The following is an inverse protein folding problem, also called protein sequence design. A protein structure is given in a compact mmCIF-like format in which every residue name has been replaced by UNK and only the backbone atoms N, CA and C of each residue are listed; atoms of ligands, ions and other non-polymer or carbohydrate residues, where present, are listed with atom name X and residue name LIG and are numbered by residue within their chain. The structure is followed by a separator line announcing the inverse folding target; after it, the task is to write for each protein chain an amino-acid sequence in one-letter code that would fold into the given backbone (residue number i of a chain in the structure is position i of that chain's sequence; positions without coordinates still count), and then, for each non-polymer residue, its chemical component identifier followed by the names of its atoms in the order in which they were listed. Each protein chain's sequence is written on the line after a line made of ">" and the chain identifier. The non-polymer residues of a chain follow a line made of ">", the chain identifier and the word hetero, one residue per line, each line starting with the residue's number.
data_IF_923349651723
#
_entry.id   IF_923349651723
#
_cell.length_a   1.000
_cell.length_b   1.000
_cell.length_c   1.000
_cell.angle_alpha   90.00
_cell.angle_beta   90.00
_cell.angle_gamma   90.00
#
_symmetry.space_group_name_H-M   'P 1'
#
loop_
_entity.id
_entity.type
_entity.pdbx_description
1 polymer ?
#
# COMPACT_ATOMS: atom_id res chain seq x y z
N UNK A 1 6.39 12.22 -20.61
CA UNK A 1 4.73 11.63 -20.30
C UNK A 1 4.82 10.29 -20.74
N UNK A 2 5.60 9.63 -21.74
CA UNK A 2 5.01 8.14 -22.26
C UNK A 2 6.05 7.68 -22.03
N UNK A 3 7.21 7.84 -20.65
CA UNK A 3 8.01 6.58 -20.47
C UNK A 3 7.83 5.88 -19.40
N UNK A 4 6.98 6.73 -18.29
CA UNK A 4 6.02 5.93 -17.50
C UNK A 4 5.09 4.04 -18.03
N UNK A 5 5.00 4.57 -18.91
CA UNK A 5 3.67 3.15 -19.56
C UNK A 5 4.92 1.83 -19.50
N UNK A 6 6.36 1.84 -19.75
CA UNK A 6 7.32 1.07 -20.26
C UNK A 6 7.79 0.19 -18.68
N UNK A 7 7.26 1.17 -17.65
CA UNK A 7 7.33 0.42 -16.50
C UNK A 7 6.89 -1.11 -16.41
N UNK A 8 7.68 -2.09 -16.44
CA UNK A 8 6.95 -3.52 -16.21
C UNK A 8 6.24 -3.27 -14.68
N UNK A 9 4.81 -2.89 -14.82
CA UNK A 9 3.87 -3.18 -13.42
C UNK A 9 2.98 -3.54 -13.62
N UNK A 10 3.17 -4.77 -12.28
CA UNK A 10 1.60 -5.87 -12.72
C UNK A 10 0.61 -4.68 -11.61
N UNK A 11 -0.69 -4.72 -12.43
CA UNK A 11 -1.52 -4.29 -11.52
C UNK A 11 -2.95 -4.92 -11.41
N UNK A 12 -3.13 -4.59 -9.97
CA UNK A 12 -3.54 -5.82 -9.13
C UNK A 12 -4.92 -5.07 -9.00
N UNK A 13 -6.19 -5.74 -8.63
CA UNK A 13 -7.32 -5.06 -9.00
C UNK A 13 -7.39 -5.07 -7.10
N UNK A 14 -8.48 -3.79 -7.08
CA UNK A 14 -8.47 -3.21 -5.23
C UNK A 14 -9.80 -4.12 -4.52
N UNK A 15 -10.62 -4.44 -5.50
CA UNK A 15 -11.91 -5.26 -4.98
C UNK A 15 -11.63 -6.07 -3.86
N UNK A 16 -10.47 -7.44 -4.28
CA UNK A 16 -10.36 -8.69 -3.14
C UNK A 16 -9.86 -7.69 -2.29
N UNK A 17 -8.98 -6.52 -2.15
CA UNK A 17 -8.75 -5.64 -0.70
C UNK A 17 -9.25 -4.93 0.16
N UNK A 18 -10.35 -4.10 -0.06
CA UNK A 18 -11.42 -3.58 0.45
C UNK A 18 -11.95 -4.19 1.65
N UNK A 19 -12.27 -5.17 2.15
CA UNK A 19 -12.42 -5.40 3.32
C UNK A 19 -11.25 -5.22 4.23
N UNK A 20 -9.94 -5.27 4.17
CA UNK A 20 -8.36 -4.89 4.66
C UNK A 20 -8.58 -3.32 4.97
N UNK A 21 -8.98 -2.70 4.05
CA UNK A 21 -8.40 -1.42 3.53
C UNK A 21 -9.74 -0.13 4.37
N UNK A 22 -10.76 -0.73 4.51
CA UNK A 22 -11.66 -0.90 5.21
C UNK A 22 -11.39 -1.05 6.64
N UNK A 23 -10.29 -1.86 7.27
CA UNK A 23 -10.42 -2.42 8.64
C UNK A 23 -9.26 -0.62 9.62
N UNK A 24 -8.80 -0.46 8.08
CA UNK A 24 -7.71 0.37 8.18
C UNK A 24 -7.87 1.77 8.31
N UNK A 25 -9.19 2.09 7.79
CA UNK A 25 -9.49 3.26 8.03
C UNK A 25 -9.61 4.51 8.96
N UNK A 26 -9.72 4.38 10.16
CA UNK A 26 -9.11 4.55 10.95
C UNK A 26 -8.20 5.48 11.21
N UNK A 27 -7.13 4.73 10.34
CA UNK A 27 -5.85 4.89 11.12
C UNK A 27 -4.79 5.58 9.58
N UNK A 28 -5.23 4.96 8.40
CA UNK A 28 -4.72 5.10 7.05
C UNK A 28 -5.63 5.47 5.78
N UNK A 29 -5.35 6.51 5.09
CA UNK A 29 -6.05 7.19 4.19
C UNK A 29 -6.77 6.38 3.28
N UNK A 30 -7.83 6.35 2.09
CA UNK A 30 -7.91 5.16 1.53
C UNK A 30 -7.12 4.18 0.43
N UNK A 31 -6.35 5.59 -0.11
CA UNK A 31 -5.24 5.78 -1.01
C UNK A 31 -4.06 4.47 -0.49
N UNK A 32 -3.65 5.52 0.44
CA UNK A 32 -2.41 4.30 1.15
C UNK A 32 -2.70 3.07 1.53
N UNK A 33 -3.91 2.93 1.78
CA UNK A 33 -4.75 1.56 2.47
C UNK A 33 -4.41 0.55 1.29
N UNK A 34 -4.74 1.22 -0.56
CA UNK A 34 -4.50 0.30 -1.35
C UNK A 34 -3.09 -0.50 -1.02
N UNK A 35 -2.09 0.58 -1.07
CA UNK A 35 -0.49 0.02 -1.28
C UNK A 35 0.04 -0.79 0.20
N UNK A 36 -0.68 -0.13 1.24
CA UNK A 36 -0.59 -1.20 2.56
C UNK A 36 -1.04 -2.36 2.41
N UNK A 37 -2.26 -2.34 2.03
CA UNK A 37 -2.91 -4.13 1.82
C UNK A 37 -2.54 -4.92 0.94
N UNK A 38 -2.37 -4.69 -0.14
CA UNK A 38 -1.59 -4.93 -1.52
C UNK A 38 0.09 -5.13 -0.95
N UNK A 39 0.50 -4.53 0.19
CA UNK A 39 1.72 -4.96 0.41
C UNK A 39 1.66 -6.35 1.44
N UNK A 40 1.05 -6.14 2.01
CA UNK A 40 0.44 -6.82 3.29
C UNK A 40 0.09 -8.62 2.30
N UNK A 41 -0.70 -8.23 1.57
CA UNK A 41 -1.33 -9.34 0.81
C UNK A 41 -0.46 -10.54 -0.32
N UNK A 42 0.57 -9.77 -0.67
CA UNK A 42 1.93 -10.14 -1.53
C UNK A 42 3.16 -10.40 -0.23
N UNK A 43 3.31 -10.03 0.68
CA UNK A 43 4.06 -10.56 1.96
C UNK A 43 5.66 -10.06 1.60
N UNK A 44 5.08 -8.43 1.10
CA UNK A 44 6.39 -7.72 0.81
C UNK A 44 6.51 -6.38 1.69
N UNK A 45 8.02 -5.89 1.71
CA UNK A 45 7.53 -4.85 1.97
C UNK A 45 7.46 -3.77 1.27
N UNK A 46 6.74 -2.43 2.16
CA UNK A 46 6.28 -1.08 0.96
C UNK A 46 7.25 -0.24 1.19
N UNK A 47 7.99 0.27 -0.03
CA UNK A 47 8.26 1.32 -0.13
C UNK A 47 8.09 2.61 0.14
N UNK A 48 8.08 3.45 0.70
CA UNK A 48 7.37 4.63 0.97
C UNK A 48 8.18 6.26 1.01
N UNK A 49 8.44 6.93 1.19
CA UNK A 49 8.71 8.49 1.32
C UNK A 49 8.32 9.07 2.46
N UNK A 50 6.97 8.21 2.92
CA UNK A 50 6.04 9.15 3.92
C UNK A 50 6.21 8.08 5.45
N UNK A 51 7.24 9.33 6.06
CA UNK A 51 7.28 8.49 7.58
C UNK A 51 5.98 8.47 8.48
N UNK A 52 5.10 8.85 8.01
CA UNK A 52 3.56 8.90 8.79
C UNK A 52 2.95 7.32 8.22
N UNK A 53 2.68 7.15 7.42
CA UNK A 53 2.35 6.03 6.78
C UNK A 53 2.80 4.81 7.68
N UNK A 54 4.63 5.12 7.36
CA UNK A 54 5.21 3.90 7.86
C UNK A 54 4.77 3.88 9.37
N UNK A 55 4.58 4.46 10.25
CA UNK A 55 4.17 4.68 11.40
C UNK A 55 3.14 4.71 11.53
N UNK A 56 1.93 3.91 10.93
CA UNK A 56 0.29 4.10 11.12
C UNK A 56 -0.09 2.54 11.96
N UNK A 57 -0.43 2.61 12.79
CA UNK A 57 -1.18 1.66 13.84
C UNK A 57 -2.26 0.33 12.95
N UNK A 58 -2.38 -0.74 13.41
CA UNK A 58 -2.98 -1.93 12.44
C UNK A 58 -2.06 -2.35 11.24
N UNK A 59 -1.12 -1.43 10.69
CA UNK A 59 -0.48 -2.07 9.50
C UNK A 59 0.25 -3.55 10.06
N UNK A 60 0.07 -3.93 8.69
CA UNK A 60 1.01 -5.84 8.99
C UNK A 60 2.20 -6.15 8.24
N UNK A 61 2.56 -4.78 7.08
CA UNK A 61 3.58 -5.10 5.93
C UNK A 61 4.50 -4.33 6.79
N UNK A 62 5.85 -4.92 6.68
CA UNK A 62 7.26 -4.25 6.66
C UNK A 62 7.35 -2.73 5.73
N UNK A 63 7.80 -1.77 6.52
CA UNK A 63 7.95 -0.86 5.91
C UNK A 63 9.47 -0.52 5.06
N UNK A 64 9.68 0.25 4.29
CA UNK A 64 11.08 0.43 3.54
C UNK A 64 10.93 2.20 3.78
N UNK A 65 11.28 2.90 4.49
CA UNK A 65 11.59 4.01 4.13
C UNK A 65 12.74 5.06 4.08
N UNK A 66 12.78 5.63 2.86
CA UNK A 66 13.30 6.01 1.69
C UNK A 66 13.74 7.50 1.86
#
# INVERSE_FOLDING_TARGET
>A
MQDLLHVPLVVYPTAPLLRREWELRDNVTAYDSCYVVLAEALGCPLVTADQRLANAPDTRCQFDVV
#
